data_IF_614388333504
#
_entry.id   IF_614388333504
#
_cell.length_a   1.000
_cell.length_b   1.000
_cell.length_c   1.000
_cell.angle_alpha   90.00
_cell.angle_beta   90.00
_cell.angle_gamma   90.00
#
_symmetry.space_group_name_H-M   'P 1'
#
loop_
_entity.id
_entity.type
_entity.pdbx_description
1 polymer ?
#
# COMPACT_ATOMS: atom_id res chain seq x y z
N UNK A 1 -3.87 -16.11 0.87
CA UNK A 1 -2.46 -17.19 1.57
C UNK A 1 -0.97 -16.15 0.54
N UNK A 2 -1.31 -16.74 -0.79
CA UNK A 2 -0.28 -15.73 -1.92
C UNK A 2 -0.13 -14.43 -1.89
N UNK A 3 -1.43 -13.47 -2.29
CA UNK A 3 -0.82 -12.21 -2.11
C UNK A 3 -0.17 -11.75 -0.69
N UNK A 4 -0.85 -11.84 0.05
CA UNK A 4 -0.21 -11.28 1.69
C UNK A 4 1.12 -11.68 2.01
N UNK A 5 1.42 -13.28 1.90
CA UNK A 5 2.92 -13.89 1.31
C UNK A 5 3.76 -12.67 0.74
N UNK A 6 3.42 -12.73 -0.46
CA UNK A 6 4.33 -11.82 -1.37
C UNK A 6 4.33 -10.03 -0.94
N UNK A 7 3.34 -9.63 -0.09
CA UNK A 7 3.78 -8.48 0.14
C UNK A 7 4.30 -8.27 1.82
N UNK A 8 3.85 -9.18 2.35
CA UNK A 8 4.92 -9.51 3.74
C UNK A 8 6.49 -9.80 2.72
N UNK A 9 6.64 -10.46 2.07
CA UNK A 9 7.66 -10.18 1.09
C UNK A 9 8.33 -9.70 1.03
N UNK A 10 7.73 -8.40 0.33
CA UNK A 10 7.94 -7.25 -0.17
C UNK A 10 8.86 -5.85 1.20
N UNK A 11 7.72 -6.17 2.09
CA UNK A 11 8.07 -5.51 2.72
C UNK A 11 9.17 -5.85 3.82
N UNK A 12 9.74 -6.83 4.07
CA UNK A 12 11.06 -7.45 4.46
C UNK A 12 12.33 -7.36 3.61
N UNK A 13 11.98 -7.35 1.97
CA UNK A 13 12.98 -7.15 1.19
C UNK A 13 13.40 -5.50 1.39
N UNK A 14 12.19 -4.35 1.29
CA UNK A 14 12.06 -3.08 1.19
C UNK A 14 13.25 -2.31 2.74
N UNK A 15 12.76 -3.73 3.98
CA UNK A 15 13.58 -3.21 5.11
C UNK A 15 15.54 -3.62 5.01
N UNK A 16 15.57 -4.76 4.27
CA UNK A 16 17.07 -5.55 4.43
C UNK A 16 17.26 -4.45 3.31
N UNK A 17 17.05 -4.16 2.22
CA UNK A 17 17.59 -2.73 0.92
C UNK A 17 17.95 -1.64 1.84
N UNK A 18 17.14 -1.20 2.63
CA UNK A 18 16.91 0.24 3.42
C UNK A 18 18.44 0.34 4.37
N UNK A 19 18.57 -1.01 5.16
CA UNK A 19 19.95 -1.12 5.30
C UNK A 19 20.92 -1.22 4.75
N UNK A 20 21.34 -1.79 3.66
CA UNK A 20 22.22 -1.78 2.80
C UNK A 20 22.67 -0.52 2.08
N UNK A 21 21.45 0.82 1.88
CA UNK A 21 21.50 1.28 1.15
C UNK A 21 21.90 2.85 2.56
N UNK A 22 21.63 2.67 3.65
CA UNK A 22 21.83 3.37 4.38
C UNK A 22 23.18 2.83 4.62
N UNK A 23 24.03 1.82 4.65
CA UNK A 23 25.45 2.03 4.44
C UNK A 23 26.76 2.77 3.38
N UNK A 24 26.35 3.28 2.15
CA UNK A 24 26.46 3.79 1.12
C UNK A 24 26.43 5.28 1.46
N UNK A 25 27.76 5.95 1.02
CA UNK A 25 27.84 7.43 1.20
C UNK A 25 27.15 8.23 0.18
N UNK A 26 25.84 7.31 -0.87
CA UNK A 26 24.84 8.19 -1.26
C UNK A 26 23.69 7.50 -1.66
N UNK A 27 23.17 6.34 -0.25
CA UNK A 27 22.40 4.87 -0.40
C UNK A 27 20.70 5.80 -0.73
N UNK A 28 20.52 5.15 -1.41
CA UNK A 28 18.73 5.34 -2.01
C UNK A 28 17.86 5.44 -1.06
N UNK A 29 17.23 6.17 -0.42
CA UNK A 29 15.74 5.90 0.12
C UNK A 29 14.83 5.31 0.01
N UNK A 30 14.65 4.22 0.87
CA UNK A 30 13.78 3.31 0.37
C UNK A 30 12.60 3.16 1.13
N UNK A 31 10.96 2.73 0.26
CA UNK A 31 9.82 2.78 1.00
C UNK A 31 9.23 1.68 0.94
N UNK A 32 8.57 0.72 1.16
CA UNK A 32 7.69 -0.12 0.99
C UNK A 32 6.30 0.68 1.54
N UNK A 33 5.17 1.53 0.71
CA UNK A 33 4.30 2.34 0.58
C UNK A 33 2.98 1.43 0.57
N UNK A 34 2.15 1.52 1.49
CA UNK A 34 0.98 1.22 1.40
C UNK A 34 -0.09 1.97 1.54
N UNK A 35 -0.86 2.04 0.00
CA UNK A 35 -1.80 3.65 -0.75
C UNK A 35 -3.06 3.89 0.73
N UNK A 36 -3.47 2.76 0.75
CA UNK A 36 -4.85 2.32 1.98
C UNK A 36 -5.72 1.83 0.69
N UNK A 37 -6.94 2.05 0.52
CA UNK A 37 -8.27 1.41 0.17
C UNK A 37 -8.31 2.15 -1.24
N UNK A 38 -8.41 1.86 -2.11
CA UNK A 38 -8.50 2.99 -3.31
C UNK A 38 -9.48 2.27 -4.21
N UNK A 39 -10.43 3.08 -4.62
CA UNK A 39 -11.66 2.70 -6.13
C UNK A 39 -10.91 2.41 -7.20
N UNK A 40 -9.98 0.93 -7.87
CA UNK A 40 -9.36 1.10 -8.67
C UNK A 40 -10.21 -0.65 -9.13
N UNK A 41 -10.10 -1.36 -10.18
CA UNK A 41 -10.61 -2.48 -10.43
C UNK A 41 -10.40 -3.49 -9.70
N UNK A 42 -9.27 -3.61 -9.27
CA UNK A 42 -8.99 -4.67 -8.12
C UNK A 42 -9.63 -4.53 -6.98
N UNK A 43 -10.25 -3.57 -6.60
CA UNK A 43 -11.42 -3.57 -5.12
C UNK A 43 -12.39 -3.71 -5.98
N UNK A 44 -12.72 -3.31 -7.34
CA UNK A 44 -13.93 -3.89 -8.22
C UNK A 44 -14.20 -5.18 -8.24
N UNK A 45 -13.31 -5.59 -8.71
CA UNK A 45 -13.21 -7.60 -8.35
C UNK A 45 -13.44 -8.12 -6.75
N UNK A 46 -12.59 -7.35 -5.82
CA UNK A 46 -12.83 -7.90 -4.52
C UNK A 46 -14.24 -7.97 -4.29
N UNK A 47 -15.38 -6.45 -4.33
CA UNK A 47 -16.44 -6.44 -4.41
C UNK A 47 -17.40 -7.39 -5.28
N UNK A 48 -16.70 -7.69 -6.68
CA UNK A 48 -17.73 -8.82 -7.51
C UNK A 48 -17.44 -10.39 -7.23
N UNK A 49 -16.25 -10.76 -5.99
CA UNK A 49 -16.29 -12.06 -5.65
C UNK A 49 -17.57 -12.86 -5.32
N UNK A 50 -17.29 -14.42 -5.26
CA UNK A 50 -18.13 -14.88 -4.58
C UNK A 50 -18.15 -15.02 -3.48
N UNK A 51 -19.01 -14.29 -2.59
CA UNK A 51 -18.93 -14.84 -1.20
C UNK A 51 -19.15 -15.97 -0.31
N UNK A 52 -19.04 -16.88 -1.36
CA UNK A 52 -19.18 -18.40 -0.62
C UNK A 52 -17.67 -18.82 -0.97
N UNK A 53 -16.60 -17.77 -1.55
CA UNK A 53 -15.35 -18.93 -1.87
C UNK A 53 -14.18 -17.42 -1.22
N UNK A 54 -15.01 -15.71 -0.91
CA UNK A 54 -14.54 -14.86 -0.46
C UNK A 54 -15.62 -14.57 0.51
N UNK A 55 -15.18 -14.82 1.92
CA UNK A 55 -16.35 -13.92 2.77
C UNK A 55 -16.00 -12.33 3.34
N UNK A 56 -15.10 -12.03 2.81
CA UNK A 56 -14.39 -10.74 3.34
C UNK A 56 -15.14 -9.43 1.61
N UNK A 57 -15.66 -10.56 1.08
CA UNK A 57 -16.54 -9.56 -0.08
C UNK A 57 -17.63 -8.67 0.84
N UNK A 58 -18.48 -8.59 2.17
CA UNK A 58 -19.02 -8.22 2.46
C UNK A 58 -18.75 -6.66 2.87
N UNK A 59 -17.10 -6.99 3.39
CA UNK A 59 -16.42 -5.84 3.88
C UNK A 59 -15.95 -4.72 3.04
N UNK A 60 -15.45 -5.36 1.88
CA UNK A 60 -15.00 -4.60 0.50
C UNK A 60 -15.89 -4.05 -0.01
N UNK A 61 -17.29 -4.45 -0.14
CA UNK A 61 -18.80 -3.82 -0.35
C UNK A 61 -19.18 -2.52 0.62
N UNK A 62 -19.04 -2.63 2.03
CA UNK A 62 -19.19 -1.95 2.93
C UNK A 62 -18.32 -0.36 2.76
N UNK A 63 -17.19 -0.73 2.13
CA UNK A 63 -16.20 0.41 2.06
C UNK A 63 -16.50 1.22 0.83
N UNK A 64 -16.81 0.82 -0.17
CA UNK A 64 -17.33 1.25 -1.43
C UNK A 64 -18.57 1.82 -0.54
N UNK A 65 -19.91 1.64 -0.31
CA UNK A 65 -21.13 2.22 -0.06
C UNK A 65 -21.11 3.36 1.31
N UNK A 66 -19.92 2.90 2.08
CA UNK A 66 -19.66 4.47 3.07
C UNK A 66 -18.54 5.44 2.29
N UNK A 67 -18.40 5.25 1.32
CA UNK A 67 -17.58 6.65 0.80
C UNK A 67 -15.58 5.83 1.14
N UNK A 68 -15.84 5.05 1.92
CA UNK A 68 -14.32 4.85 2.48
C UNK A 68 -12.86 4.55 1.33
N UNK A 69 -13.29 4.74 -0.04
CA UNK A 69 -12.25 4.52 -1.02
C UNK A 69 -12.05 5.75 -1.50
N UNK A 70 -10.48 5.74 -1.35
CA UNK A 70 -9.37 6.93 -2.00
C UNK A 70 -9.86 6.85 -3.42
N UNK A 71 -9.85 7.75 -4.17
CA UNK A 71 -9.93 7.96 -5.93
C UNK A 71 -7.96 7.67 -6.36
N UNK A 72 -8.44 7.01 -7.28
CA UNK A 72 -6.80 6.86 -7.68
C UNK A 72 -6.13 8.04 -8.01
N UNK A 73 -6.96 8.90 -8.66
CA UNK A 73 -6.34 10.19 -8.26
C UNK A 73 -6.02 11.50 -7.24
N UNK A 74 -6.43 10.91 -6.11
CA UNK A 74 -6.18 11.54 -4.44
C UNK A 74 -4.66 10.67 -4.24
N UNK A 75 -4.88 9.64 -4.20
CA UNK A 75 -3.88 8.49 -3.84
C UNK A 75 -3.08 8.88 -4.15
N UNK A 76 -2.61 9.28 -5.42
CA UNK A 76 -1.66 9.54 -6.77
C UNK A 76 -1.23 10.64 -5.77
N UNK A 77 -1.70 11.56 -5.93
CA UNK A 77 -1.47 13.20 -4.99
C UNK A 77 -1.07 12.88 -3.92
N UNK A 78 -1.35 12.02 -3.29
CA UNK A 78 -0.74 12.02 -2.12
C UNK A 78 0.28 11.20 -1.79
N UNK A 79 1.00 10.28 -2.93
CA UNK A 79 1.86 9.47 -2.64
C UNK A 79 3.11 10.18 -3.30
N UNK A 80 2.92 11.37 -4.12
CA UNK A 80 3.92 12.43 -4.46
C UNK A 80 4.11 13.44 -3.51
N UNK A 81 3.10 13.86 -2.78
CA UNK A 81 3.28 14.76 -1.48
C UNK A 81 4.26 13.91 -0.46
N UNK A 82 3.97 12.69 -0.13
CA UNK A 82 4.73 11.82 0.83
C UNK A 82 5.98 11.72 0.15
N UNK A 83 6.13 11.34 -0.64
CA UNK A 83 7.36 11.40 -2.00
C UNK A 83 8.35 12.77 -1.33
N UNK A 84 7.64 13.58 -1.53
CA UNK A 84 8.30 15.13 -1.54
C UNK A 84 8.64 15.32 0.13
N UNK A 85 8.02 14.74 0.97
CA UNK A 85 8.38 15.10 2.68
C UNK A 85 10.14 14.93 2.69
N UNK A 86 10.30 15.70 3.61
CA UNK A 86 11.97 15.43 4.59
C UNK A 86 12.15 13.92 4.81
N UNK A 87 11.32 13.88 5.56
CA UNK A 87 11.39 12.17 6.32
C UNK A 87 10.66 10.80 5.26
N UNK A 88 10.88 11.03 3.66
CA UNK A 88 10.44 10.16 3.18
C UNK A 88 11.92 9.41 3.06
N UNK A 89 11.60 7.44 3.35
CA UNK A 89 12.57 6.60 3.79
C UNK A 89 13.24 6.49 4.91
N UNK A 90 12.99 6.97 5.72
CA UNK A 90 13.25 7.09 7.05
C UNK A 90 12.81 6.06 7.70
N UNK A 91 11.36 5.34 7.35
CA UNK A 91 10.60 4.26 7.56
C UNK A 91 10.55 3.06 6.57
N UNK A 92 11.31 2.03 6.13
CA UNK A 92 11.13 1.12 5.24
C UNK A 92 10.28 0.48 5.02
N UNK A 93 8.93 1.15 5.69
CA UNK A 93 7.45 0.44 5.68
C UNK A 93 6.58 1.33 5.84
N UNK A 94 5.48 1.59 5.74
CA UNK A 94 4.62 2.71 6.05
C UNK A 94 3.64 2.83 5.27
N UNK A 95 2.84 3.56 6.13
CA UNK A 95 0.89 3.27 5.36
C UNK A 95 1.03 5.12 4.86
N UNK A 96 0.11 5.28 3.86
CA UNK A 96 -0.17 6.75 3.18
C UNK A 96 -0.73 7.31 4.38
N UNK A 97 -1.49 6.88 5.39
CA UNK A 97 -2.04 7.58 6.14
C UNK A 97 -1.34 8.23 7.52
N UNK A 98 -0.38 7.62 7.19
CA UNK A 98 0.86 8.43 8.19
C UNK A 98 1.70 9.20 8.44
#
# INVERSE_FOLDING_TARGET
AAYCAAKAGMDHFSRAVALEQAALPHGARIVSMAPGVIDTDMQAELRGADAAHFPERARFAALQANGQLMSPAACASALLARLARADFGDEAVADIRD
#
